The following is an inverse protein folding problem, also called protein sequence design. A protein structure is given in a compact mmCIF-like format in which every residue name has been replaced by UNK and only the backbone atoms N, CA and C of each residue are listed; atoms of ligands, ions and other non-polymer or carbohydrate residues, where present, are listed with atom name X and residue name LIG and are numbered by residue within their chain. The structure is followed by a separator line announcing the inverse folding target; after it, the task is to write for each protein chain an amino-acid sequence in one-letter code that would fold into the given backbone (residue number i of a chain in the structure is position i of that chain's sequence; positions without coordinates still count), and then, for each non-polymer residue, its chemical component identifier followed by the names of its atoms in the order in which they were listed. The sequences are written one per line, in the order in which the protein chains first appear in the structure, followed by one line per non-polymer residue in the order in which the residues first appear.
data_IF_992549615449
#
_entry.id   IF_992549615449
#
_cell.length_a   1.000
_cell.length_b   1.000
_cell.length_c   1.000
_cell.angle_alpha   90.00
_cell.angle_beta   90.00
_cell.angle_gamma   90.00
#
_symmetry.space_group_name_H-M   'P 1'
#
loop_
_entity.id
_entity.type
_entity.pdbx_description
1 polymer ?
#
# COMPACT_ATOMS: atom_id res chain seq x y z
N UNK A 1 44.53 -30.05 14.28
CA UNK A 1 42.98 -29.45 14.30
C UNK A 1 42.91 -27.88 13.01
N UNK A 2 42.08 -28.32 12.06
CA UNK A 2 41.89 -27.90 10.71
C UNK A 2 40.52 -26.79 11.10
N UNK A 3 40.88 -25.54 11.16
CA UNK A 3 39.88 -24.79 11.74
C UNK A 3 39.13 -24.52 10.30
N UNK A 4 38.07 -25.02 9.54
CA UNK A 4 37.04 -25.01 9.12
C UNK A 4 36.77 -23.67 8.88
N UNK A 5 37.25 -22.04 8.68
CA UNK A 5 36.97 -21.00 8.66
C UNK A 5 35.54 -21.22 7.70
N UNK A 6 34.25 -21.79 7.52
CA UNK A 6 33.30 -21.63 6.83
C UNK A 6 32.94 -20.06 6.81
N UNK A 7 33.67 -18.99 5.89
CA UNK A 7 33.33 -17.84 5.63
C UNK A 7 31.64 -17.44 5.83
N UNK A 8 30.97 -17.46 6.35
CA UNK A 8 29.28 -17.02 6.49
C UNK A 8 29.51 -15.81 5.21
N UNK A 9 29.57 -16.07 4.14
CA UNK A 9 28.71 -15.15 3.12
C UNK A 9 27.74 -14.49 3.30
N UNK A 10 27.97 -13.03 4.01
CA UNK A 10 27.15 -12.24 4.20
C UNK A 10 26.41 -11.91 2.85
N UNK A 11 25.02 -12.33 2.53
CA UNK A 11 23.86 -12.41 1.63
C UNK A 11 23.23 -10.56 1.32
N UNK A 12 23.34 -10.22 2.97
CA UNK A 12 22.55 -9.09 2.70
C UNK A 12 23.15 -8.19 4.27
N UNK A 13 22.93 -6.97 3.90
CA UNK A 13 23.41 -6.07 4.85
C UNK A 13 22.14 -6.14 6.00
N UNK A 14 22.16 -5.50 7.14
CA UNK A 14 20.94 -5.09 8.32
C UNK A 14 19.97 -4.86 7.68
N UNK A 15 19.79 -3.49 7.00
CA UNK A 15 18.91 -3.17 6.23
C UNK A 15 18.19 -3.30 5.17
N UNK A 16 18.86 -4.25 4.30
CA UNK A 16 18.44 -5.36 3.58
C UNK A 16 17.38 -6.46 3.74
N UNK A 17 17.92 -6.64 4.68
CA UNK A 17 17.45 -8.17 5.68
C UNK A 17 15.87 -7.84 5.85
N UNK A 18 15.76 -6.39 6.72
CA UNK A 18 14.74 -6.49 7.09
C UNK A 18 13.89 -6.15 6.21
N UNK A 19 13.76 -5.25 5.07
CA UNK A 19 13.19 -5.55 3.75
C UNK A 19 12.98 -6.87 3.31
N UNK A 20 13.78 -7.74 2.82
CA UNK A 20 13.61 -8.80 2.21
C UNK A 20 12.52 -9.41 2.57
N UNK A 21 13.05 -9.70 4.28
CA UNK A 21 12.01 -10.48 5.25
C UNK A 21 10.72 -9.92 5.01
N UNK A 22 10.64 -8.83 4.77
CA UNK A 22 8.58 -8.76 4.43
C UNK A 22 8.27 -8.92 3.60
N UNK A 23 9.27 -8.43 2.38
CA UNK A 23 8.65 -8.75 1.08
C UNK A 23 8.98 -10.56 0.76
N UNK A 24 9.56 -11.34 1.59
CA UNK A 24 9.33 -12.76 1.44
C UNK A 24 7.94 -13.19 2.10
N UNK A 25 7.69 -12.60 3.27
CA UNK A 25 6.74 -12.89 3.76
C UNK A 25 5.36 -12.87 2.89
N UNK A 26 5.18 -11.68 2.60
CA UNK A 26 4.16 -11.27 1.05
C UNK A 26 4.36 -11.87 0.21
N UNK A 27 5.19 -12.91 -0.15
CA UNK A 27 5.01 -13.95 -1.15
C UNK A 27 4.32 -15.12 -0.57
N UNK A 28 5.28 -15.66 0.42
CA UNK A 28 4.80 -16.57 1.53
C UNK A 28 3.64 -17.26 1.89
N UNK A 29 3.12 -16.11 2.62
CA UNK A 29 1.70 -16.28 2.88
C UNK A 29 0.24 -16.56 1.88
N UNK A 30 0.63 -16.10 0.53
CA UNK A 30 0.10 -16.63 -0.05
C UNK A 30 -0.04 -18.29 -0.90
N UNK A 31 1.28 -18.95 -0.16
CA UNK A 31 0.92 -20.27 -1.37
C UNK A 31 1.47 -21.31 0.20
N UNK A 32 1.29 -20.92 1.42
CA UNK A 32 1.11 -21.78 3.02
C UNK A 32 -0.10 -22.16 2.83
N UNK A 33 -0.61 -23.48 3.20
CA UNK A 33 -1.75 -23.96 3.15
C UNK A 33 -2.49 -23.47 4.62
N UNK A 34 -3.63 -23.09 4.28
CA UNK A 34 -4.86 -22.78 5.41
C UNK A 34 -5.13 -23.39 6.95
N UNK A 35 -5.14 -24.83 6.39
CA UNK A 35 -5.62 -25.52 7.74
C UNK A 35 -4.42 -26.84 8.13
N UNK A 36 -3.55 -26.84 7.10
CA UNK A 36 -2.64 -28.20 7.33
C UNK A 36 -1.45 -27.66 8.35
N UNK A 37 -0.83 -28.46 8.89
CA UNK A 37 1.10 -27.89 9.32
C UNK A 37 1.84 -28.17 7.84
N UNK A 38 2.73 -27.17 8.23
CA UNK A 38 4.30 -27.00 7.01
C UNK A 38 5.27 -26.39 7.63
N UNK A 39 6.63 -26.49 7.16
CA UNK A 39 7.61 -26.16 7.12
C UNK A 39 7.80 -25.01 5.99
N UNK A 40 8.16 -23.92 6.79
CA UNK A 40 8.28 -22.30 5.68
C UNK A 40 9.49 -22.81 5.31
N UNK A 41 9.75 -23.30 4.88
CA UNK A 41 11.26 -23.92 3.88
C UNK A 41 10.90 -24.53 2.69
N UNK A 42 9.61 -25.38 2.88
CA UNK A 42 9.47 -26.31 1.83
C UNK A 42 8.64 -25.43 0.60
N UNK A 43 8.13 -24.28 1.23
CA UNK A 43 7.64 -23.45 0.33
C UNK A 43 8.49 -22.14 -0.57
N UNK A 44 9.82 -21.91 -0.22
CA UNK A 44 10.90 -21.33 -0.69
C UNK A 44 11.10 -21.49 -2.47
N UNK A 45 10.86 -22.97 -2.54
CA UNK A 45 10.47 -23.57 -4.10
C UNK A 45 9.82 -22.61 -4.80
N UNK A 46 9.01 -23.06 -3.99
CA UNK A 46 7.42 -22.11 -4.63
C UNK A 46 7.49 -20.43 -4.93
N UNK A 47 7.66 -19.98 -4.06
CA UNK A 47 8.19 -18.50 -4.48
C UNK A 47 9.24 -17.98 -5.15
N UNK A 48 10.74 -18.81 -5.42
CA UNK A 48 11.95 -18.63 -6.30
C UNK A 48 12.41 -19.86 -6.15
N UNK A 49 12.19 -19.62 -8.04
CA UNK A 49 12.71 -20.64 -8.12
C UNK A 49 14.44 -20.86 -9.31
N UNK A 50 14.81 -19.66 -8.97
CA UNK A 50 16.64 -19.95 -9.02
C UNK A 50 16.95 -20.10 -7.73
N UNK A 51 18.25 -21.02 -7.96
CA UNK A 51 18.81 -22.25 -6.81
C UNK A 51 19.63 -20.96 -5.93
N UNK A 52 19.94 -20.12 -6.33
CA UNK A 52 20.97 -19.32 -5.51
C UNK A 52 20.06 -18.03 -4.63
N UNK A 53 19.07 -17.53 -5.22
CA UNK A 53 18.77 -16.94 -4.77
C UNK A 53 18.01 -17.47 -3.23
N UNK A 54 17.61 -18.93 -3.34
CA UNK A 54 16.81 -19.98 -2.72
C UNK A 54 18.15 -19.85 -1.48
N UNK A 55 19.53 -19.80 -1.75
CA UNK A 55 20.44 -20.02 -0.56
C UNK A 55 20.41 -18.55 0.25
N UNK A 56 20.24 -17.47 -1.04
CA UNK A 56 20.07 -16.49 -0.01
C UNK A 56 19.37 -16.38 1.04
N UNK A 57 17.87 -16.90 0.22
CA UNK A 57 16.41 -16.75 1.36
C UNK A 57 16.74 -17.56 2.70
N UNK A 58 17.45 -18.62 2.55
CA UNK A 58 17.77 -19.70 3.66
C UNK A 58 18.23 -18.99 4.68
N UNK A 59 19.28 -18.09 3.84
CA UNK A 59 20.58 -17.66 5.23
C UNK A 59 19.78 -16.26 5.73
N UNK A 60 18.24 -16.23 5.97
CA UNK A 60 17.20 -15.13 6.54
C UNK A 60 16.10 -16.27 6.83
N UNK A 61 16.00 -17.09 6.51
CA UNK A 61 14.99 -17.86 6.94
C UNK A 61 14.70 -18.02 8.28
N UNK A 62 15.24 -17.93 9.47
CA UNK A 62 14.85 -17.93 10.84
C UNK A 62 14.80 -16.03 11.33
N UNK A 63 14.84 -15.51 10.66
CA UNK A 63 14.51 -13.85 10.64
C UNK A 63 12.96 -14.15 10.25
N UNK A 64 13.14 -14.81 8.98
CA UNK A 64 11.43 -14.99 8.69
C UNK A 64 10.25 -15.49 9.44
N UNK A 65 10.89 -16.73 9.66
CA UNK A 65 10.03 -17.76 10.92
C UNK A 65 9.44 -16.78 11.89
N UNK A 66 10.64 -15.43 12.47
CA UNK A 66 10.39 -14.65 14.12
C UNK A 66 9.23 -13.82 13.71
N UNK A 67 9.65 -12.90 12.36
CA UNK A 67 8.68 -12.39 11.81
C UNK A 67 7.37 -12.42 11.94
N UNK A 68 6.99 -13.62 11.20
CA UNK A 68 5.66 -14.18 11.01
C UNK A 68 5.19 -14.47 12.05
N UNK A 69 5.88 -14.89 13.42
CA UNK A 69 5.45 -15.52 14.59
C UNK A 69 4.96 -13.93 15.73
N UNK A 70 5.93 -13.30 15.41
CA UNK A 70 5.42 -11.85 16.19
C UNK A 70 4.23 -11.31 15.73
N UNK A 71 4.25 -11.02 14.46
CA UNK A 71 2.64 -10.68 13.33
C UNK A 71 1.60 -11.56 13.74
N UNK A 72 1.84 -12.34 14.49
CA UNK A 72 0.70 -13.60 14.54
C UNK A 72 -0.10 -14.35 13.54
N UNK A 73 0.96 -14.44 11.84
CA UNK A 73 0.25 -15.19 10.87
C UNK A 73 1.02 -16.75 11.33
N UNK A 74 1.52 -17.29 12.40
CA UNK A 74 1.57 -18.28 12.14
C UNK A 74 1.95 -19.10 13.76
N UNK A 75 1.54 -20.02 13.96
CA UNK A 75 1.76 -20.49 15.49
C UNK A 75 2.45 -21.96 15.34
N UNK A 76 3.13 -22.28 16.19
CA UNK A 76 3.61 -23.64 16.75
C UNK A 76 3.08 -24.86 17.55
N UNK A 77 2.13 -25.22 16.81
CA UNK A 77 1.41 -26.52 17.44
C UNK A 77 2.32 -27.26 18.57
N UNK A 78 1.59 -27.62 19.38
CA UNK A 78 2.61 -28.15 20.72
C UNK A 78 2.55 -29.26 20.52
N UNK A 79 1.98 -30.06 19.28
CA UNK A 79 2.52 -31.72 19.04
C UNK A 79 3.20 -31.81 18.28
N UNK A 80 3.65 -30.61 17.72
CA UNK A 80 4.75 -30.81 16.36
C UNK A 80 5.97 -30.59 16.20
N UNK A 81 6.87 -30.82 16.15
CA UNK A 81 8.47 -30.39 16.43
C UNK A 81 8.68 -29.76 14.63
N UNK A 82 9.04 -27.97 15.08
CA UNK A 82 9.17 -27.84 13.70
C UNK A 82 8.60 -27.25 12.92
N UNK A 83 7.18 -27.96 12.95
CA UNK A 83 5.80 -27.43 11.80
C UNK A 83 5.10 -26.27 12.40
N UNK A 84 4.75 -25.69 11.52
CA UNK A 84 3.95 -24.45 11.65
C UNK A 84 2.52 -24.61 11.48
N UNK A 85 1.45 -23.42 11.78
CA UNK A 85 -0.14 -23.69 11.24
C UNK A 85 -0.07 -22.43 11.21
N UNK A 86 -1.15 -21.34 10.11
CA UNK A 86 -1.52 -20.50 9.86
C UNK A 86 -2.45 -20.33 11.01
N UNK A 87 -2.37 -18.80 11.82
CA UNK A 87 -3.50 -18.04 12.54
C UNK A 87 -4.47 -17.96 12.00
N UNK A 88 -5.63 -17.58 12.63
CA UNK A 88 -7.00 -16.64 12.06
C UNK A 88 -6.20 -15.82 11.48
N UNK A 89 -5.64 -14.44 11.75
CA UNK A 89 -4.67 -13.63 11.40
C UNK A 89 -4.34 -13.88 9.90
N UNK A 90 -3.37 -14.90 9.98
CA UNK A 90 -2.48 -15.93 9.14
C UNK A 90 -3.15 -16.13 7.59
N UNK A 91 -4.36 -16.57 8.18
CA UNK A 91 -5.77 -16.72 6.92
C UNK A 91 -6.42 -15.42 6.22
N UNK A 92 -6.45 -14.23 7.41
CA UNK A 92 -7.14 -12.90 7.20
C UNK A 92 -5.90 -12.36 6.34
N UNK A 93 -4.89 -12.46 6.53
CA UNK A 93 -3.40 -11.69 5.79
C UNK A 93 -3.54 -12.63 4.16
N UNK A 94 -3.85 -13.48 4.03
CA UNK A 94 -3.90 -14.47 3.12
C UNK A 94 -5.04 -14.03 2.18
N UNK A 95 -6.07 -13.81 2.41
CA UNK A 95 -7.63 -13.80 1.99
C UNK A 95 -7.42 -11.91 1.25
N UNK A 96 -6.61 -11.45 2.10
CA UNK A 96 -6.62 -9.88 1.79
C UNK A 96 -5.46 -9.78 0.43
N UNK A 97 -4.42 -11.08 -0.03
CA UNK A 97 -4.01 -10.87 -0.70
C UNK A 97 -2.44 -10.45 -0.34
N UNK A 98 -2.05 -10.69 0.83
CA UNK A 98 -0.56 -10.20 1.48
C UNK A 98 -0.45 -9.81 2.33
N UNK A 99 0.55 -9.45 3.28
CA UNK A 99 1.02 -8.56 4.33
C UNK A 99 0.81 -7.39 3.91
N UNK A 100 1.46 -7.06 2.40
CA UNK A 100 1.08 -5.29 2.18
C UNK A 100 -0.03 -4.77 1.63
N UNK A 101 -1.04 -5.87 1.00
CA UNK A 101 -2.47 -5.49 0.71
C UNK A 101 -3.42 -5.46 2.25
N UNK A 102 -2.81 -6.62 3.35
CA UNK A 102 -3.39 -6.28 4.42
C UNK A 102 -3.37 -4.99 5.63
N UNK A 103 -1.90 -4.46 5.10
CA UNK A 103 -1.83 -3.19 5.79
C UNK A 103 -2.72 -2.45 5.08
N UNK A 104 -3.01 -2.08 3.56
CA UNK A 104 -3.55 -1.35 3.00
C UNK A 104 -5.05 -1.27 3.75
N UNK A 105 -5.18 -2.49 3.72
CA UNK A 105 -6.43 -2.58 4.13
C UNK A 105 -7.44 -1.90 5.87
N UNK A 106 -6.23 -2.20 6.32
CA UNK A 106 -6.01 -1.52 7.94
C UNK A 106 -6.60 0.04 8.21
N UNK A 107 -5.48 0.32 7.09
CA UNK A 107 -5.42 1.94 7.08
C UNK A 107 -6.91 2.65 7.21
N UNK A 108 -7.43 3.42 7.50
CA UNK A 108 -8.74 4.03 7.66
C UNK A 108 -9.21 4.64 6.39
N UNK A 109 -9.71 4.09 5.59
CA UNK A 109 -10.39 4.38 4.35
C UNK A 109 -10.67 5.70 4.47
N UNK A 110 -10.26 6.61 3.49
CA UNK A 110 -10.78 8.21 3.53
C UNK A 110 -11.93 8.37 3.33
N UNK A 111 -12.83 8.89 4.33
CA UNK A 111 -14.19 9.11 4.02
C UNK A 111 -14.30 10.24 2.96
N UNK A 112 -14.09 9.53 1.66
CA UNK A 112 -14.83 10.45 0.70
C UNK A 112 -15.63 11.40 0.57
N UNK A 113 -16.83 10.47 1.50
CA UNK A 113 -18.52 10.97 1.58
C UNK A 113 -18.35 12.85 2.55
N UNK A 114 -17.29 12.70 3.40
CA UNK A 114 -17.06 14.23 3.99
C UNK A 114 -16.25 15.34 2.86
N UNK A 115 -15.16 14.43 2.27
CA UNK A 115 -13.99 15.34 1.54
C UNK A 115 -15.17 15.88 0.18
N UNK A 116 -15.68 15.36 -0.60
CA UNK A 116 -16.46 15.69 -1.51
C UNK A 116 -17.39 16.81 -1.45
N UNK A 117 -18.43 16.82 -0.56
CA UNK A 117 -19.10 17.98 -0.46
C UNK A 117 -18.43 19.42 -0.18
N UNK A 118 -17.28 19.20 0.40
CA UNK A 118 -16.12 20.56 0.67
C UNK A 118 -15.92 20.67 -0.65
N UNK A 119 -15.03 19.81 -1.25
CA UNK A 119 -14.35 20.56 -3.12
C UNK A 119 -15.49 20.87 -3.78
N UNK A 120 -16.80 20.07 -3.61
CA UNK A 120 -17.49 20.73 -4.89
C UNK A 120 -17.93 21.90 -4.20
N UNK A 121 -17.94 22.48 -3.15
CA UNK A 121 -19.09 23.32 -2.36
C UNK A 121 -17.72 24.82 -2.97
N UNK A 122 -16.35 24.26 -2.40
CA UNK A 122 -15.23 25.07 -3.04
C UNK A 122 -15.21 25.81 -4.59
N UNK A 123 -15.47 24.52 -5.36
CA UNK A 123 -15.65 24.41 -7.14
C UNK A 123 -16.74 25.63 -7.09
N UNK A 124 -17.90 25.32 -6.89
CA UNK A 124 -19.04 25.94 -7.17
C UNK A 124 -18.90 27.38 -6.80
N UNK A 125 -18.21 27.72 -5.42
CA UNK A 125 -18.06 29.03 -5.13
C UNK A 125 -17.40 29.71 -5.94
N UNK A 126 -16.06 29.42 -6.67
CA UNK A 126 -15.29 29.58 -7.60
C UNK A 126 -15.85 30.43 -8.74
N UNK A 127 -16.70 29.18 -9.51
CA UNK A 127 -17.60 29.16 -10.66
C UNK A 127 -18.65 30.05 -10.12
N UNK A 128 -19.32 30.70 -9.50
CA UNK A 128 -20.31 31.44 -9.17
C UNK A 128 -19.68 33.02 -8.94
N UNK A 129 -18.27 33.06 -8.51
CA UNK A 129 -17.67 34.10 -8.28
C UNK A 129 -16.84 34.67 -9.60
N UNK A 130 -16.19 33.49 -10.28
CA UNK A 130 -16.01 34.35 -11.90
C UNK A 130 -17.30 34.38 -12.78
N UNK A 131 -18.15 33.83 -12.50
CA UNK A 131 -19.25 34.12 -13.48
C UNK A 131 -20.36 35.50 -13.19
N UNK A 132 -20.32 36.06 -11.65
CA UNK A 132 -20.52 37.17 -11.48
C UNK A 132 -19.32 38.36 -11.61
N UNK A 133 -18.18 38.07 -11.58
CA UNK A 133 -17.33 39.06 -12.05
C UNK A 133 -17.20 39.53 -13.51
N UNK A 134 -17.69 38.07 -14.35
CA UNK A 134 -17.87 38.44 -15.89
C UNK A 134 -19.21 39.33 -16.40
N UNK A 135 -20.16 38.66 -15.70
CA UNK A 135 -21.34 39.11 -15.74
C UNK A 135 -21.57 40.97 -15.61
N UNK A 136 -20.86 41.45 -14.28
CA UNK A 136 -20.73 42.49 -14.13
C UNK A 136 -19.76 43.65 -14.80
N UNK A 137 -18.68 43.06 -15.32
CA UNK A 137 -18.03 43.64 -16.47
C UNK A 137 -19.02 43.71 -18.00
N UNK A 138 -19.63 42.41 -18.03
CA UNK A 138 -20.31 42.73 -19.41
C UNK A 138 -21.64 44.11 -19.20
N UNK A 139 -21.94 43.90 -18.04
CA UNK A 139 -22.85 45.00 -17.58
C UNK A 139 -22.88 46.42 -17.78
N UNK A 140 -21.21 46.25 -17.11
CA UNK A 140 -20.55 48.00 -16.95
C UNK A 140 -20.44 48.14 -18.64
N UNK A 141 -19.82 47.58 -19.46
CA UNK A 141 -19.68 47.51 -21.22
C UNK A 141 -20.96 48.10 -21.59
N UNK A 142 -21.95 47.32 -21.57
CA UNK A 142 -23.32 47.62 -22.22
C UNK A 142 -23.67 49.33 -21.97
N UNK A 143 -23.83 49.24 -20.65
CA UNK A 143 -24.37 50.98 -19.96
C UNK A 143 -23.17 52.51 -20.14
N UNK A 144 -21.92 51.52 -20.50
CA UNK A 144 -21.36 53.03 -21.21
C UNK A 144 -21.26 52.96 -23.02
N UNK A 145 -21.89 51.62 -23.50
CA UNK A 145 -22.26 52.08 -24.56
C UNK A 145 -23.40 52.14 -24.76
N UNK A 146 -24.55 52.03 -24.36
CA UNK A 146 -25.96 52.99 -23.95
C UNK A 146 -25.59 54.58 -24.37
N UNK A 147 -24.93 54.78 -22.86
CA UNK A 147 -24.98 56.25 -22.63
C UNK A 147 -24.42 56.65 -23.54
N UNK A 148 -23.07 56.33 -24.56
CA UNK A 148 -22.72 56.78 -26.23
C UNK A 148 -23.90 56.65 -27.07
N UNK A 149 -24.57 55.78 -27.05
CA UNK A 149 -25.36 55.74 -27.92
C UNK A 149 -26.26 56.76 -27.89
N UNK A 150 -26.82 57.15 -26.83
CA UNK A 150 -27.86 58.00 -26.11
C UNK A 150 -27.64 59.57 -26.58
N UNK A 151 -26.01 60.07 -26.22
CA UNK A 151 -25.28 61.34 -26.47
C UNK A 151 -25.46 61.37 -28.06
N UNK A 152 -24.90 60.70 -28.67
CA UNK A 152 -24.93 60.98 -30.26
C UNK A 152 -26.64 60.74 -30.80
N UNK A 153 -27.70 60.55 -30.41
CA UNK A 153 -28.54 61.03 -30.75
C UNK A 153 -29.23 61.96 -30.06
N UNK A 154 -28.78 62.64 -29.25
CA UNK A 154 -28.98 64.28 -29.21
C UNK A 154 -28.39 65.46 -29.82
N UNK A 155 -27.00 65.22 -30.47
CA UNK A 155 -26.49 65.76 -31.57
C UNK A 155 -26.96 66.03 -32.95
N UNK A 156 -27.85 64.98 -33.21
CA UNK A 156 -28.50 65.32 -34.60
C UNK A 156 -30.29 65.42 -33.96
#
# INVERSE_FOLDING_TARGET
MCAIITGTKIYYTEEQKIKKVYETINKLILVLPDFDNFHIHDYYKTIEPNSEERRKLRSISSAIRIAMERLNYIENPPTFNNLHRLTERGREVKNKGGHQKYLKSQKPKKDWTKVLPIGVSIIFGIISSVFLLLNYKLSKENNITKIEIESLKKEK
#
